data_IF_001910606523
#
_entry.id   IF_001910606523
#
_cell.length_a   1.000
_cell.length_b   1.000
_cell.length_c   1.000
_cell.angle_alpha   90.00
_cell.angle_beta   90.00
_cell.angle_gamma   90.00
#
_symmetry.space_group_name_H-M   'P 1'
#
loop_
_entity.id
_entity.type
_entity.pdbx_description
1 polymer ?
#
# COMPACT_ATOMS: atom_id res chain seq x y z
N UNK A 1 -77.25 17.39 -22.44
CA UNK A 1 -75.54 18.40 -22.13
C UNK A 1 -75.17 17.88 -21.26
N UNK A 2 -73.98 16.77 -21.66
CA UNK A 2 -73.15 16.10 -21.12
C UNK A 2 -71.85 16.55 -20.81
N UNK A 3 -71.64 16.77 -19.59
CA UNK A 3 -70.05 17.42 -19.02
C UNK A 3 -69.76 16.52 -18.13
N UNK A 4 -68.49 15.84 -19.23
CA UNK A 4 -67.28 15.34 -19.15
C UNK A 4 -66.70 15.60 -18.12
N UNK A 5 -66.11 15.31 -17.04
CA UNK A 5 -65.16 15.59 -15.94
C UNK A 5 -63.77 15.17 -16.03
N UNK A 6 -62.97 15.85 -16.68
CA UNK A 6 -61.44 15.11 -16.82
C UNK A 6 -61.07 14.86 -15.62
N UNK A 7 -60.76 13.65 -15.13
CA UNK A 7 -59.69 12.94 -14.09
C UNK A 7 -58.13 13.63 -13.87
N UNK A 8 -57.78 14.72 -12.89
CA UNK A 8 -56.19 14.82 -12.55
C UNK A 8 -55.77 13.74 -12.47
N UNK A 9 -54.62 12.80 -12.91
CA UNK A 9 -53.93 12.17 -12.36
C UNK A 9 -52.53 12.62 -11.77
N UNK A 10 -52.01 12.42 -11.08
CA UNK A 10 -51.41 12.88 -10.07
C UNK A 10 -50.01 12.41 -10.43
N UNK A 11 -48.62 13.48 -10.88
CA UNK A 11 -47.33 13.15 -11.49
C UNK A 11 -46.73 12.48 -10.16
N UNK A 12 -46.38 11.08 -10.47
CA UNK A 12 -45.78 10.61 -9.29
C UNK A 12 -44.37 11.28 -9.31
N UNK A 13 -43.92 12.34 -8.83
CA UNK A 13 -42.39 12.87 -8.55
C UNK A 13 -41.44 12.44 -7.48
N UNK A 14 -41.20 10.96 -7.98
CA UNK A 14 -40.62 9.86 -6.60
C UNK A 14 -39.53 9.69 -7.40
N UNK A 15 -38.68 10.13 -8.75
CA UNK A 15 -37.34 9.69 -9.28
C UNK A 15 -36.62 10.12 -8.78
N UNK A 16 -36.18 9.54 -7.34
CA UNK A 16 -34.74 10.07 -6.74
C UNK A 16 -33.70 9.31 -7.84
N UNK A 17 -32.96 10.22 -9.07
CA UNK A 17 -31.57 9.45 -9.78
C UNK A 17 -31.09 9.21 -8.48
N UNK A 18 -30.24 8.04 -8.58
CA UNK A 18 -29.32 7.47 -7.73
C UNK A 18 -27.76 8.18 -8.53
N UNK A 19 -27.67 8.96 -8.50
CA UNK A 19 -26.28 9.91 -8.91
C UNK A 19 -25.13 8.64 -8.43
N UNK A 20 -25.10 7.70 -9.11
CA UNK A 20 -23.95 6.88 -9.17
C UNK A 20 -22.74 8.03 -9.20
N UNK A 21 -22.14 8.10 -7.86
CA UNK A 21 -20.66 8.69 -7.90
C UNK A 21 -19.60 8.01 -8.59
N UNK A 22 -19.10 8.79 -9.49
CA UNK A 22 -18.01 7.89 -10.23
C UNK A 22 -16.92 7.25 -9.31
N UNK A 23 -16.33 6.40 -8.69
CA UNK A 23 -15.04 6.45 -8.51
C UNK A 23 -13.98 6.48 -9.57
N UNK A 24 -13.40 7.55 -8.35
CA UNK A 24 -12.03 8.07 -9.35
C UNK A 24 -11.01 6.87 -8.96
N UNK A 25 -10.37 6.31 -9.78
CA UNK A 25 -8.75 5.93 -9.61
C UNK A 25 -7.75 6.74 -8.85
N UNK A 26 -6.97 7.32 -8.00
CA UNK A 26 -5.85 7.76 -7.63
C UNK A 26 -4.86 7.21 -8.58
N UNK A 27 -4.27 6.04 -8.31
CA UNK A 27 -2.92 5.14 -8.27
C UNK A 27 -3.05 3.42 -7.95
N UNK A 28 -2.37 3.03 -7.65
CA UNK A 28 -2.43 1.74 -7.58
C UNK A 28 -1.13 1.45 -6.11
N UNK A 29 -1.41 0.64 -5.19
CA UNK A 29 -0.77 -0.45 -4.12
C UNK A 29 -0.06 -1.25 -4.66
N UNK A 30 1.39 -1.37 -4.80
CA UNK A 30 1.80 -2.85 -5.30
C UNK A 30 2.38 -3.49 -3.91
N UNK A 31 2.06 -4.96 -3.88
CA UNK A 31 2.73 -5.64 -3.44
C UNK A 31 2.92 -6.83 -3.77
N UNK A 32 3.84 -7.78 -3.00
CA UNK A 32 3.74 -9.20 -3.35
C UNK A 32 4.04 -10.07 -2.99
N UNK A 33 4.42 -11.46 -3.41
CA UNK A 33 4.34 -12.31 -2.54
C UNK A 33 5.29 -12.72 -1.37
N UNK A 34 4.94 -13.61 -0.30
CA UNK A 34 6.33 -13.75 0.75
C UNK A 34 7.21 -14.63 0.23
N UNK A 35 8.01 -14.33 0.50
CA UNK A 35 9.47 -15.20 0.35
C UNK A 35 9.80 -16.34 0.76
N UNK A 36 9.27 -16.71 1.72
CA UNK A 36 8.97 -17.89 2.31
C UNK A 36 10.27 -18.17 3.23
N UNK A 37 10.71 -16.81 3.59
CA UNK A 37 12.09 -16.30 4.24
C UNK A 37 11.91 -14.91 4.98
N UNK A 38 12.70 -14.92 6.61
CA UNK A 38 12.84 -13.94 7.13
C UNK A 38 14.31 -13.44 6.84
N UNK A 39 14.17 -11.85 6.75
CA UNK A 39 15.53 -11.48 6.36
C UNK A 39 16.60 -11.82 7.93
N UNK A 40 16.02 -11.34 9.23
CA UNK A 40 16.48 -11.52 10.36
C UNK A 40 15.52 -12.37 11.34
N UNK A 41 15.23 -13.28 11.28
CA UNK A 41 15.13 -14.58 12.22
C UNK A 41 14.79 -14.02 13.91
N UNK A 42 16.55 -13.37 14.22
CA UNK A 42 16.31 -13.25 15.59
C UNK A 42 15.70 -12.24 16.14
N UNK A 43 15.18 -11.29 15.00
CA UNK A 43 14.14 -10.44 15.59
C UNK A 43 12.54 -10.72 16.01
N UNK A 44 12.25 -12.01 15.48
CA UNK A 44 10.70 -12.90 16.09
C UNK A 44 10.73 -12.31 17.28
N UNK A 45 9.19 -12.18 17.42
CA UNK A 45 8.87 -11.73 19.34
C UNK A 45 9.96 -10.93 19.97
N UNK A 46 10.20 -10.08 19.23
CA UNK A 46 11.40 -8.68 20.16
C UNK A 46 9.85 -7.91 20.23
N UNK A 47 9.80 -7.20 21.46
CA UNK A 47 9.32 -6.06 21.87
C UNK A 47 9.29 -4.83 20.62
N UNK A 48 8.69 -4.22 19.97
CA UNK A 48 8.40 -2.77 19.55
C UNK A 48 9.72 -1.73 19.34
N UNK A 49 9.96 -1.20 20.93
CA UNK A 49 10.74 -0.81 21.18
C UNK A 49 12.09 -1.28 21.19
N UNK A 50 12.47 -2.19 21.09
CA UNK A 50 14.15 -2.67 20.83
C UNK A 50 13.97 -3.04 19.42
N UNK A 51 12.83 -3.18 18.26
CA UNK A 51 13.09 -3.09 17.31
C UNK A 51 12.91 -2.06 15.87
N UNK A 52 12.76 -0.86 16.61
CA UNK A 52 12.23 0.10 16.17
C UNK A 52 13.33 0.73 15.11
N UNK A 53 14.78 0.59 15.58
CA UNK A 53 15.58 1.00 14.23
C UNK A 53 15.19 0.16 13.83
N UNK A 54 15.37 -1.60 13.56
CA UNK A 54 15.47 -2.25 12.56
C UNK A 54 14.00 -1.89 11.51
N UNK A 55 13.28 -1.31 12.05
CA UNK A 55 12.01 -0.97 11.46
C UNK A 55 12.50 0.13 10.46
N UNK A 56 12.89 1.12 11.03
CA UNK A 56 12.61 2.45 10.48
C UNK A 56 13.88 2.67 9.90
N UNK A 57 14.75 1.83 9.83
CA UNK A 57 16.81 1.46 9.15
C UNK A 57 17.10 0.28 8.19
N UNK A 58 16.03 -0.52 7.75
CA UNK A 58 16.14 -1.77 7.44
C UNK A 58 17.51 -1.81 6.73
N UNK A 59 17.90 -0.82 5.75
CA UNK A 59 18.72 -0.98 5.08
C UNK A 59 20.49 -1.20 5.73
N UNK A 60 20.63 -0.90 6.95
CA UNK A 60 21.46 -1.24 8.23
C UNK A 60 21.71 -2.50 8.39
N UNK A 61 20.34 -3.37 8.09
CA UNK A 61 19.88 -4.58 9.30
C UNK A 61 19.72 -5.85 8.08
N UNK A 62 20.47 -5.51 6.70
CA UNK A 62 20.86 -6.74 5.92
C UNK A 62 21.50 -7.33 6.42
N UNK A 63 20.92 -9.14 6.44
CA UNK A 63 21.47 -9.84 6.72
C UNK A 63 22.77 -10.56 6.38
N UNK A 64 23.64 -11.25 6.55
CA UNK A 64 24.92 -11.35 5.70
C UNK A 64 24.81 -12.53 5.04
N UNK A 65 23.96 -13.75 6.28
CA UNK A 65 23.61 -14.39 6.01
C UNK A 65 21.94 -15.41 5.47
N UNK A 66 21.55 -14.04 5.07
CA UNK A 66 20.45 -14.47 4.29
C UNK A 66 20.12 -15.66 3.02
N UNK A 67 18.68 -15.90 2.76
CA UNK A 67 19.23 -17.22 2.06
C UNK A 67 17.35 -16.68 1.35
N UNK A 68 17.77 -16.25 0.34
CA UNK A 68 16.34 -16.18 -0.43
C UNK A 68 16.21 -17.47 -1.35
N UNK A 69 14.70 -17.86 -0.95
CA UNK A 69 13.80 -18.64 -0.83
C UNK A 69 13.26 -18.71 -2.47
N UNK A 70 12.89 -17.93 -2.93
CA UNK A 70 12.05 -17.82 -4.24
C UNK A 70 13.09 -16.41 -5.06
N UNK A 71 14.02 -17.43 -6.04
CA UNK A 71 14.67 -16.15 -6.53
C UNK A 71 14.34 -15.37 -7.86
N UNK A 72 13.10 -16.14 -8.42
CA UNK A 72 12.54 -16.32 -9.35
C UNK A 72 11.86 -14.14 -9.38
N UNK A 73 11.40 -13.83 -8.11
CA UNK A 73 10.41 -13.05 -8.35
C UNK A 73 11.34 -11.55 -8.80
N UNK A 74 10.94 -11.19 -9.25
CA UNK A 74 11.39 -9.37 -9.48
C UNK A 74 10.43 -8.53 -8.32
N UNK A 75 9.27 -8.69 -7.91
CA UNK A 75 8.93 -8.14 -6.65
C UNK A 75 8.35 -9.03 -5.76
N UNK A 76 8.99 -9.16 -4.21
CA UNK A 76 8.70 -9.91 -3.21
C UNK A 76 8.74 -9.77 -1.87
N UNK A 77 8.10 -9.85 -0.82
CA UNK A 77 8.65 -9.78 0.52
C UNK A 77 9.32 -10.57 1.41
N UNK A 78 10.18 -10.33 2.86
CA UNK A 78 10.20 -11.41 3.46
C UNK A 78 8.65 -11.34 4.35
N UNK A 79 8.80 -12.79 5.28
CA UNK A 79 7.98 -12.25 6.66
C UNK A 79 8.12 -11.04 7.82
N UNK A 80 9.19 -10.72 7.53
CA UNK A 80 9.61 -9.60 8.49
C UNK A 80 9.90 -7.84 7.55
N UNK A 81 8.67 -8.22 6.29
CA UNK A 81 8.59 -6.90 5.56
C UNK A 81 9.57 -6.67 4.90
N UNK A 82 10.82 -7.00 4.42
CA UNK A 82 11.99 -6.49 3.81
C UNK A 82 11.15 -6.80 1.70
N UNK A 83 10.94 -5.71 1.51
CA UNK A 83 10.58 -5.69 0.10
C UNK A 83 11.67 -5.68 -0.77
N UNK A 84 11.49 -6.73 -1.22
CA UNK A 84 12.72 -7.72 -2.38
C UNK A 84 12.92 -7.60 -3.67
N UNK A 85 13.16 -6.32 -4.56
CA UNK A 85 13.27 -6.74 -6.01
C UNK A 85 14.12 -7.07 -6.78
N UNK A 86 14.18 -7.39 -8.47
CA UNK A 86 15.12 -7.64 -9.09
C UNK A 86 16.00 -6.79 -9.69
N UNK A 87 17.36 -6.87 -10.27
CA UNK A 87 17.79 -5.54 -11.20
C UNK A 87 16.94 -5.22 -12.78
N UNK A 88 15.94 -6.04 -12.89
CA UNK A 88 15.24 -5.80 -13.84
C UNK A 88 14.48 -4.70 -13.38
N UNK A 89 13.67 -4.83 -12.33
CA UNK A 89 12.85 -4.00 -11.32
C UNK A 89 13.72 -2.94 -11.53
N UNK A 90 14.95 -2.42 -10.68
CA UNK A 90 15.66 -1.57 -10.00
C UNK A 90 15.77 -0.81 -11.48
N UNK A 91 16.43 -1.07 -12.83
CA UNK A 91 16.49 -0.63 -13.99
C UNK A 91 15.69 -0.16 -14.77
N UNK A 92 14.11 -0.61 -14.60
CA UNK A 92 12.95 0.32 -14.82
C UNK A 92 13.03 1.58 -14.19
N UNK A 93 13.02 1.55 -13.04
CA UNK A 93 12.72 2.25 -11.63
C UNK A 93 13.94 3.52 -12.10
N UNK A 94 15.04 3.59 -12.44
CA UNK A 94 15.94 4.11 -13.20
C UNK A 94 16.14 4.60 -14.44
N UNK A 95 15.35 3.90 -15.73
CA UNK A 95 14.98 4.47 -16.78
C UNK A 95 14.11 5.42 -16.66
N UNK A 96 13.10 5.18 -15.98
CA UNK A 96 11.56 6.19 -15.57
C UNK A 96 12.26 7.26 -14.66
N UNK A 97 13.01 7.32 -14.28
CA UNK A 97 13.97 8.66 -13.35
C UNK A 97 13.27 9.15 -11.93
N UNK A 98 12.74 7.58 -11.82
CA UNK A 98 11.63 7.60 -10.60
C UNK A 98 12.31 8.44 -9.31
N UNK A 99 11.90 9.87 -8.89
CA UNK A 99 12.53 9.67 -7.57
C UNK A 99 12.29 9.37 -6.32
N UNK A 100 13.06 9.90 -4.98
CA UNK A 100 12.32 8.85 -3.79
C UNK A 100 12.29 7.76 -3.88
N UNK A 101 13.04 6.84 -4.54
CA UNK A 101 13.15 5.22 -4.48
C UNK A 101 15.28 5.02 -4.31
N UNK A 102 15.15 3.92 -3.46
CA UNK A 102 16.23 3.81 -3.30
C UNK A 102 16.58 1.88 -3.17
N UNK A 103 17.64 1.88 -3.62
CA UNK A 103 18.12 0.39 -3.74
C UNK A 103 19.16 -0.35 -2.92
N UNK A 104 19.04 -1.03 -1.87
CA UNK A 104 20.55 -1.62 -1.20
C UNK A 104 20.60 -2.45 -1.60
N UNK A 105 22.00 -3.25 -1.76
CA UNK A 105 22.20 -4.71 -2.68
C UNK A 105 21.68 -5.32 -1.47
N UNK A 106 20.90 -7.01 -1.61
CA UNK A 106 21.14 -8.24 -1.11
C UNK A 106 22.45 -8.41 -0.59
N UNK A 107 22.97 -9.24 0.49
CA UNK A 107 24.09 -9.77 0.72
C UNK A 107 23.91 -10.92 0.13
N UNK A 108 25.68 -11.53 -0.86
CA UNK A 108 25.56 -12.56 -1.69
C UNK A 108 24.29 -13.13 -2.40
N UNK A 109 23.47 -11.78 -3.39
CA UNK A 109 22.31 -11.54 -4.17
C UNK A 109 22.77 -10.44 -5.57
N UNK A 110 23.71 -10.88 -6.14
CA UNK A 110 24.36 -9.61 -7.20
C UNK A 110 22.81 -8.74 -7.89
N UNK A 111 21.81 -9.63 -8.33
CA UNK A 111 21.06 -9.12 -9.07
C UNK A 111 19.39 -8.60 -8.06
N UNK A 112 19.85 -8.85 -6.63
CA UNK A 112 18.76 -8.68 -5.46
C UNK A 112 19.18 -7.08 -5.03
N UNK A 113 18.34 -6.40 -4.44
CA UNK A 113 18.13 -5.24 -3.67
C UNK A 113 16.43 -4.97 -2.77
N UNK A 114 16.89 -4.79 -1.63
CA UNK A 114 16.24 -3.88 -0.94
C UNK A 114 15.73 -3.05 -1.32
N UNK A 115 14.08 -2.63 -1.73
CA UNK A 115 13.63 -1.35 -2.37
C UNK A 115 13.19 -1.11 -1.05
N UNK A 116 13.30 0.84 -1.06
CA UNK A 116 12.96 1.48 0.41
C UNK A 116 12.48 3.13 -0.92
N UNK A 117 11.32 3.34 -0.29
CA UNK A 117 10.30 4.34 -1.14
C UNK A 117 10.36 5.51 0.15
N UNK A 118 10.45 6.61 0.02
CA UNK A 118 10.91 7.58 0.43
C UNK A 118 9.89 8.61 0.58
N UNK A 119 9.34 8.86 -0.58
CA UNK A 119 7.88 9.90 -1.00
C UNK A 119 7.04 9.49 0.22
N UNK A 120 6.42 10.31 0.85
CA UNK A 120 5.35 9.70 1.80
C UNK A 120 4.25 10.39 1.39
N UNK A 121 3.39 9.71 2.04
CA UNK A 121 1.50 10.03 1.56
C UNK A 121 0.80 9.43 3.02
N UNK A 122 -0.29 10.65 2.88
CA UNK A 122 -0.86 10.71 4.21
C UNK A 122 -2.17 9.84 3.81
N UNK A 123 -2.31 8.30 4.82
CA UNK A 123 -3.27 7.66 4.79
C UNK A 123 -4.16 8.26 5.61
N UNK A 124 -5.48 7.97 5.59
CA UNK A 124 -6.34 8.34 6.01
C UNK A 124 -7.17 7.39 7.31
N UNK A 125 -6.60 7.19 8.68
CA UNK A 125 -6.55 6.19 9.82
C UNK A 125 -8.37 6.29 10.20
N UNK A 126 -8.49 7.66 10.18
CA UNK A 126 -10.27 7.84 10.40
C UNK A 126 -10.93 7.33 9.45
N UNK A 127 -11.14 7.36 8.40
CA UNK A 127 -12.26 7.24 7.46
C UNK A 127 -12.22 5.47 6.80
N UNK A 128 -10.67 5.07 7.26
CA UNK A 128 -10.45 3.23 6.76
C UNK A 128 -10.82 2.89 8.44
N UNK A 129 -10.98 3.46 9.79
CA UNK A 129 -11.27 2.78 10.99
C UNK A 129 -10.19 2.19 11.24
N UNK A 130 -8.78 2.75 10.88
CA UNK A 130 -7.45 1.64 11.32
C UNK A 130 -7.76 1.56 13.06
N UNK A 131 -7.08 0.67 13.50
CA UNK A 131 -7.07 0.10 15.05
C UNK A 131 -5.53 0.30 15.22
N UNK A 132 -5.19 0.79 16.46
CA UNK A 132 -3.86 0.68 17.01
C UNK A 132 -3.68 0.25 18.42
N UNK A 133 -3.30 -0.93 18.46
CA UNK A 133 -3.59 -1.79 19.55
C UNK A 133 -1.72 -1.73 20.19
N UNK A 134 -2.03 -2.15 21.58
CA UNK A 134 -0.84 -2.51 22.46
C UNK A 134 -0.04 -1.16 22.06
N UNK A 135 -0.44 0.05 22.69
CA UNK A 135 0.56 1.27 23.01
C UNK A 135 1.73 1.31 24.06
N UNK A 136 2.66 0.97 23.50
CA UNK A 136 4.15 1.38 24.53
C UNK A 136 4.29 2.39 24.84
N UNK A 137 4.47 3.16 26.10
CA UNK A 137 4.62 4.36 26.43
C UNK A 137 6.33 4.97 26.24
N UNK A 138 7.00 3.73 26.45
CA UNK A 138 8.59 3.74 26.36
C UNK A 138 8.89 4.16 25.37
N UNK A 139 8.76 3.67 24.27
CA UNK A 139 8.97 4.41 22.73
C UNK A 139 7.99 5.06 21.82
N UNK A 140 7.19 5.12 22.58
CA UNK A 140 5.55 6.32 22.32
C UNK A 140 4.97 5.90 21.01
N UNK A 141 5.24 4.07 20.45
CA UNK A 141 4.43 3.24 19.67
C UNK A 141 3.76 2.32 19.44
N UNK A 142 2.77 2.04 18.79
CA UNK A 142 1.53 0.92 18.84
C UNK A 142 2.61 -0.16 18.35
N UNK A 143 2.54 -1.28 18.77
CA UNK A 143 2.95 -2.86 18.83
C UNK A 143 2.40 -3.43 17.87
N UNK A 144 0.88 -3.48 17.40
CA UNK A 144 0.29 -3.42 16.19
C UNK A 144 -0.49 -2.24 15.58
N UNK A 145 -0.68 -2.10 14.09
CA UNK A 145 -1.72 -1.49 13.50
C UNK A 145 -2.45 -2.13 12.36
N UNK A 146 -3.31 -2.30 12.49
CA UNK A 146 -4.22 -2.96 11.59
C UNK A 146 -5.35 -2.28 10.77
N UNK A 147 -5.87 -2.65 9.53
CA UNK A 147 -6.91 -1.81 8.75
C UNK A 147 -5.50 -1.16 7.81
N UNK A 148 -5.14 -1.87 6.67
CA UNK A 148 -4.29 -0.95 5.84
C UNK A 148 -4.88 -1.43 4.70
N UNK A 149 -5.96 -2.33 4.20
CA UNK A 149 -6.63 -2.22 3.05
C UNK A 149 -7.97 -2.25 3.17
N UNK A 150 -9.20 -1.82 1.98
CA UNK A 150 -8.37 -1.06 1.23
C UNK A 150 -7.97 0.62 1.55
N UNK A 151 -6.95 0.87 0.82
CA UNK A 151 -6.15 2.10 1.28
C UNK A 151 -7.06 3.24 0.79
N UNK A 152 -6.86 3.98 2.17
CA UNK A 152 -7.79 5.58 2.08
C UNK A 152 -6.32 6.29 2.30
N UNK A 153 -6.52 7.20 1.43
CA UNK A 153 -5.73 8.05 1.63
C UNK A 153 -6.86 9.24 1.79
N UNK A 154 -6.09 10.41 2.43
CA UNK A 154 -6.60 11.81 3.04
C UNK A 154 -7.53 12.23 1.67
N UNK A 155 -8.46 13.16 1.69
CA UNK A 155 -8.71 14.33 1.10
C UNK A 155 -8.11 14.83 0.19
N UNK A 156 -8.40 14.54 -1.39
CA UNK A 156 -7.44 15.63 -2.38
C UNK A 156 -5.65 14.84 -2.12
N UNK A 157 -5.51 14.39 -2.36
CA UNK A 157 -4.47 13.28 -2.43
C UNK A 157 -3.82 13.23 -3.61
N UNK A 158 -2.95 13.35 -4.06
CA UNK A 158 -2.79 13.07 -5.86
C UNK A 158 -1.44 12.03 -5.74
N UNK A 159 -1.30 11.18 -6.49
CA UNK A 159 -0.43 10.33 -6.27
C UNK A 159 0.21 10.85 -7.90
N UNK A 160 0.88 11.17 -8.33
CA UNK A 160 1.69 12.21 -9.44
C UNK A 160 2.95 10.90 -9.84
N UNK A 161 3.25 10.76 -11.22
CA UNK A 161 3.89 9.88 -11.12
C UNK A 161 5.10 9.49 -10.45
N UNK A 162 5.41 7.96 -10.44
CA UNK A 162 6.54 8.13 -9.46
C UNK A 162 5.75 6.92 -8.12
N UNK A 163 6.39 6.44 -7.19
CA UNK A 163 6.47 5.95 -5.91
C UNK A 163 6.20 6.41 -5.13
N UNK A 164 5.68 5.98 -3.82
CA UNK A 164 4.78 6.86 -2.62
C UNK A 164 5.26 5.32 -1.44
N UNK A 165 5.18 5.69 -0.26
CA UNK A 165 4.48 5.32 0.78
C UNK A 165 3.81 5.71 1.65
N UNK A 166 2.80 5.03 2.76
CA UNK A 166 2.19 5.47 3.20
C UNK A 166 3.06 5.92 4.76
N UNK A 167 2.55 7.37 5.05
CA UNK A 167 2.89 7.53 6.66
C UNK A 167 3.01 6.86 7.76
N UNK A 168 1.84 5.56 7.68
CA UNK A 168 1.61 4.84 8.75
C UNK A 168 2.30 3.56 7.77
N UNK A 169 2.92 2.67 9.18
CA UNK A 169 3.27 1.28 9.08
C UNK A 169 2.53 0.56 9.79
N UNK A 170 2.16 -0.68 8.50
CA UNK A 170 1.13 -1.66 9.30
C UNK A 170 1.71 -2.80 9.47
N UNK A 171 0.80 -3.29 10.51
CA UNK A 171 1.39 -4.70 10.77
C UNK A 171 1.87 -5.08 12.18
N UNK A 172 3.02 -6.20 12.94
CA UNK A 172 3.12 -6.23 14.14
C UNK A 172 4.36 -6.33 14.29
N UNK A 173 5.05 -5.07 15.33
CA UNK A 173 6.13 -5.25 15.54
C UNK A 173 7.62 -4.83 15.14
N UNK A 174 8.35 -5.95 14.82
CA UNK A 174 9.02 -5.86 14.08
C UNK A 174 8.84 -6.19 12.46
N UNK A 175 7.47 -6.45 12.17
CA UNK A 175 7.11 -6.64 10.44
C UNK A 175 6.40 -5.39 10.35
N UNK A 176 6.48 -4.71 11.10
CA UNK A 176 5.60 -3.40 10.39
C UNK A 176 6.10 -2.75 8.86
N UNK A 177 5.19 -2.15 8.00
CA UNK A 177 6.05 -1.75 7.21
C UNK A 177 4.76 -1.25 6.61
N UNK A 178 4.95 0.17 5.63
CA UNK A 178 4.36 0.94 5.02
C UNK A 178 3.63 0.36 3.56
N UNK A 179 2.71 0.76 3.22
CA UNK A 179 2.07 0.55 1.55
C UNK A 179 2.58 1.25 1.26
N UNK A 180 3.29 0.53 -0.18
CA UNK A 180 3.76 1.10 -1.35
C UNK A 180 3.02 1.31 -2.44
N UNK A 181 3.31 2.32 -3.06
CA UNK A 181 1.98 3.12 -4.07
C UNK A 181 2.52 3.75 -4.89
N UNK A 182 1.49 3.63 -6.24
CA UNK A 182 2.67 4.52 -7.12
C UNK A 182 1.12 4.96 -7.96
N UNK A 183 1.20 6.00 -8.51
CA UNK A 183 0.50 7.03 -9.30
C UNK A 183 -0.18 5.94 -10.99
N UNK A 184 -0.72 6.55 -11.53
CA UNK A 184 -1.60 5.59 -12.67
C UNK A 184 -0.89 5.67 -13.52
N UNK A 185 0.28 6.75 -14.01
CA UNK A 185 1.19 6.46 -15.10
C UNK A 185 2.20 5.20 -14.47
N UNK A 186 2.51 5.63 -13.57
CA UNK A 186 3.38 4.49 -12.97
C UNK A 186 2.68 3.13 -13.47
N UNK A 187 1.64 2.96 -12.58
CA UNK A 187 1.27 1.77 -12.45
C UNK A 187 0.32 1.27 -13.53
N UNK A 188 0.37 1.60 -15.03
CA UNK A 188 0.22 0.99 -16.26
C UNK A 188 1.73 0.72 -16.99
N UNK A 189 2.43 1.08 -16.54
CA UNK A 189 4.04 1.18 -17.18
C UNK A 189 4.11 -0.38 -16.37
N UNK A 190 4.41 -0.68 -14.97
CA UNK A 190 4.34 -1.78 -14.43
C UNK A 190 3.90 -2.84 -14.54
N UNK A 191 2.54 -2.67 -15.08
CA UNK A 191 1.69 -3.78 -15.93
C UNK A 191 1.95 -4.20 -16.92
N UNK A 192 2.63 -3.11 -17.87
CA UNK A 192 3.56 -3.57 -19.09
C UNK A 192 4.42 -4.26 -19.21
N UNK A 193 5.12 -4.42 -17.83
CA UNK A 193 6.77 -4.77 -17.77
C UNK A 193 6.32 -5.99 -17.78
N UNK A 194 5.01 -6.74 -16.92
CA UNK A 194 4.66 -8.59 -16.71
C UNK A 194 6.09 -8.66 -15.62
N UNK A 195 6.10 -7.78 -14.25
CA UNK A 195 7.29 -8.26 -13.30
C UNK A 195 6.49 -9.56 -13.15
N UNK A 196 7.34 -10.39 -12.41
CA UNK A 196 7.43 -11.43 -11.74
C UNK A 196 6.62 -11.34 -10.46
N UNK A 197 5.67 -11.83 -9.79
CA UNK A 197 5.52 -11.49 -7.56
C UNK A 197 5.11 -10.21 -7.73
N UNK A 198 5.25 -9.49 -8.71
CA UNK A 198 4.59 -7.98 -8.89
C UNK A 198 2.45 -7.98 -8.78
N UNK A 199 1.81 -7.39 -7.56
CA UNK A 199 0.56 -7.39 -7.59
C UNK A 199 0.17 -5.86 -7.70
N UNK A 200 -0.90 -4.91 -8.51
CA UNK A 200 -1.36 -3.97 -8.63
C UNK A 200 -2.82 -3.75 -8.37
N UNK A 201 -3.08 -3.54 -7.01
CA UNK A 201 -4.21 -2.91 -6.47
C UNK A 201 -4.83 -1.87 -6.52
N UNK A 202 -5.98 -1.12 -7.09
CA UNK A 202 -6.51 -0.09 -7.02
C UNK A 202 -6.88 0.57 -5.94
N UNK A 203 -6.34 2.08 -5.94
CA UNK A 203 -6.36 2.73 -4.79
C UNK A 203 -7.27 3.95 -5.12
N UNK A 204 -8.86 3.92 -4.81
CA UNK A 204 -9.99 5.02 -4.79
C UNK A 204 -9.83 5.88 -4.54
N UNK A 205 -10.47 7.32 -4.32
CA UNK A 205 -11.35 8.24 -3.99
C UNK A 205 -12.36 7.90 -3.12
N UNK A 206 -13.15 6.64 -3.03
CA UNK A 206 -14.25 6.83 -2.52
C UNK A 206 -14.13 5.15 -2.50
N UNK A 207 -14.96 4.57 -1.42
CA UNK A 207 -15.23 3.02 -1.46
C UNK A 207 -16.89 3.07 -1.11
N UNK A 208 -17.28 1.89 -1.86
CA UNK A 208 -18.91 1.81 -1.65
C UNK A 208 -19.94 1.53 -0.11
N UNK A 209 -18.54 1.17 1.18
CA UNK A 209 -18.98 0.91 2.24
C UNK A 209 -19.02 2.32 2.67
N UNK A 210 -18.34 3.49 2.21
CA UNK A 210 -18.72 4.68 3.15
C UNK A 210 -20.18 5.40 2.86
N UNK A 211 -20.61 4.78 1.48
CA UNK A 211 -21.92 5.72 1.48
C UNK A 211 -23.14 5.01 2.20
N UNK A 212 -22.26 3.94 3.14
CA UNK A 212 -23.32 2.76 3.75
C UNK A 212 -23.52 2.95 5.11
N UNK A 213 -22.71 4.02 6.13
CA UNK A 213 -22.44 4.53 7.39
C UNK A 213 -23.11 5.69 7.77
N UNK A 214 -23.87 6.19 6.44
CA UNK A 214 -25.22 7.19 7.56
C UNK A 214 -26.26 6.73 7.89
#
# INVERSE_FOLDING_TARGET
MSQTSKQYQPVDCNTKRKISTIMKTLGFSISGPDNDSYMNPDQYGVNICKCLDFVKNRQLHLNPNFKLTKKLYDFSSTYDSFVIVSERFKQFCIDNNYPGVSFYPIPNYETKFLLLVNNIVKFDTVRRKTIFLEFNSDCNEFNEIVGATPVCLVENSVLADGFYRTDIEFGNSYAKDPIILVGLETGTKLKAQKFKGLYLEKVLDKYDWEDKTN
#
